data_IF_702989048696
#
_entry.id   IF_702989048696
#
_cell.length_a   1.000
_cell.length_b   1.000
_cell.length_c   1.000
_cell.angle_alpha   90.00
_cell.angle_beta   90.00
_cell.angle_gamma   90.00
#
_symmetry.space_group_name_H-M   'P 1'
#
loop_
_entity.id
_entity.type
_entity.pdbx_description
1 polymer ?
#
# COMPACT_ATOMS: atom_id res chain seq x y z
N UNK A 1 2.23 -6.05 1.34
CA UNK A 1 2.56 -5.34 2.53
C UNK A 1 2.08 -5.29 4.10
N UNK A 2 1.08 -4.96 3.92
CA UNK A 2 0.05 -5.33 5.05
C UNK A 2 -0.09 -6.41 5.78
N UNK A 3 0.20 -7.57 5.31
CA UNK A 3 -0.39 -8.95 5.81
C UNK A 3 1.06 -9.38 6.58
N UNK A 4 1.93 -8.42 6.49
CA UNK A 4 3.06 -8.63 7.46
C UNK A 4 3.05 -7.85 8.67
N UNK A 5 1.81 -6.74 8.66
CA UNK A 5 1.68 -5.96 10.48
C UNK A 5 1.31 -7.50 11.18
N UNK A 6 1.99 -7.27 12.34
CA UNK A 6 1.28 -8.40 13.56
C UNK A 6 2.30 -9.48 13.33
N UNK A 7 2.84 -9.84 11.97
CA UNK A 7 3.29 -11.13 12.04
C UNK A 7 4.36 -11.55 12.37
N UNK A 8 5.68 -10.59 13.00
CA UNK A 8 6.44 -10.21 13.09
C UNK A 8 6.98 -9.30 14.00
N UNK A 9 7.77 -9.79 15.40
CA UNK A 9 7.95 -8.91 16.30
C UNK A 9 8.77 -7.57 15.88
N UNK A 10 8.37 -6.26 16.25
CA UNK A 10 8.95 -5.11 16.73
C UNK A 10 9.42 -4.53 14.77
N UNK A 11 8.60 -5.41 13.97
CA UNK A 11 8.15 -4.57 12.80
C UNK A 11 6.98 -3.84 12.57
N UNK A 12 6.69 -2.52 12.06
CA UNK A 12 5.72 -1.56 12.02
C UNK A 12 5.37 -1.39 10.70
N UNK A 13 4.19 -1.18 10.53
CA UNK A 13 3.81 -1.43 9.24
C UNK A 13 2.59 0.06 9.06
N UNK A 14 3.09 1.08 8.58
CA UNK A 14 2.18 2.11 8.54
C UNK A 14 1.37 2.96 7.36
N UNK A 15 0.51 2.82 7.11
CA UNK A 15 -0.33 3.44 6.00
C UNK A 15 -0.57 4.92 6.29
N UNK A 16 -0.29 5.62 5.81
CA UNK A 16 -0.37 7.59 5.92
C UNK A 16 -1.86 7.61 5.06
N UNK A 17 -2.13 6.79 3.80
CA UNK A 17 -3.25 7.21 3.18
C UNK A 17 -4.20 5.61 2.95
N UNK A 18 -4.89 5.76 2.37
CA UNK A 18 -5.82 4.22 1.44
C UNK A 18 -5.62 5.08 0.06
N UNK A 19 -5.37 5.38 -0.85
CA UNK A 19 -5.16 5.73 -2.10
C UNK A 19 -4.04 4.78 -3.09
N UNK A 20 -4.76 4.27 -3.46
CA UNK A 20 -4.02 2.89 -4.80
C UNK A 20 -2.83 3.43 -4.91
N UNK A 21 -1.37 2.83 -4.72
CA UNK A 21 0.06 2.88 -4.93
C UNK A 21 0.36 3.85 -4.30
N UNK A 22 -0.27 3.88 -2.77
CA UNK A 22 0.63 4.66 -1.95
C UNK A 22 1.46 3.71 -1.12
N UNK A 23 2.36 4.28 -0.71
CA UNK A 23 3.91 3.47 -0.14
C UNK A 23 3.72 3.22 1.63
N UNK A 24 3.36 2.41 1.98
CA UNK A 24 3.28 2.01 3.28
C UNK A 24 4.72 2.29 3.42
N UNK A 25 5.11 3.19 5.01
CA UNK A 25 6.23 3.38 5.67
C UNK A 25 6.60 1.87 6.58
N UNK A 26 7.32 1.66 6.77
CA UNK A 26 8.14 0.34 7.28
C UNK A 26 9.02 0.60 7.78
N UNK A 27 9.14 0.13 8.99
CA UNK A 27 10.25 0.51 10.07
C UNK A 27 10.19 -0.89 11.06
N UNK A 28 11.63 -1.32 11.53
CA UNK A 28 11.78 -1.94 12.41
C UNK A 28 12.62 -1.02 13.46
N UNK A 29 11.98 -1.09 15.25
CA UNK A 29 12.58 -1.24 16.32
C UNK A 29 12.33 0.14 16.08
N UNK A 30 11.72 0.80 15.46
CA UNK A 30 11.29 2.56 16.20
C UNK A 30 11.76 3.46 14.80
N UNK A 31 11.61 4.54 14.69
CA UNK A 31 12.50 5.82 14.84
C UNK A 31 13.76 5.71 15.32
N UNK A 32 14.36 5.77 14.86
CA UNK A 32 16.49 5.80 15.29
C UNK A 32 17.15 7.25 14.32
N UNK A 33 16.64 7.69 13.49
CA UNK A 33 17.42 9.10 12.72
C UNK A 33 15.89 9.74 12.82
N UNK A 34 16.56 10.99 12.11
CA UNK A 34 15.76 11.80 11.85
C UNK A 34 15.72 12.12 10.13
N UNK A 35 16.19 11.29 8.99
CA UNK A 35 16.39 11.07 7.69
C UNK A 35 15.62 9.25 8.17
N UNK A 36 16.05 8.73 6.69
CA UNK A 36 15.41 7.53 6.13
C UNK A 36 15.62 6.28 7.09
N UNK A 37 14.28 6.12 7.26
CA UNK A 37 14.33 5.36 8.44
C UNK A 37 13.74 3.19 8.23
N UNK A 38 13.92 3.35 6.98
CA UNK A 38 13.67 2.47 6.19
C UNK A 38 14.17 1.21 6.34
N UNK A 39 14.27 0.12 5.92
CA UNK A 39 14.59 -1.25 6.28
C UNK A 39 15.41 -1.66 4.76
N UNK A 40 16.64 -2.12 4.45
CA UNK A 40 17.17 -2.68 3.32
C UNK A 40 16.14 -3.70 2.96
N UNK A 41 15.66 -3.62 2.01
CA UNK A 41 15.11 -5.02 1.45
C UNK A 41 15.94 -5.71 0.50
N UNK A 42 16.00 -6.78 0.50
CA UNK A 42 16.67 -7.89 -0.33
C UNK A 42 15.25 -8.88 -1.00
N UNK A 43 15.47 -8.76 -2.72
CA UNK A 43 14.67 -10.08 -3.04
C UNK A 43 15.57 -10.56 -3.42
N UNK A 44 15.34 -11.93 -3.47
CA UNK A 44 16.37 -13.38 -3.52
C UNK A 44 18.13 -12.45 -3.69
N UNK A 45 18.23 -11.88 -2.69
CA UNK A 45 19.75 -11.18 -2.47
C UNK A 45 19.55 -10.20 -3.25
N UNK A 46 18.88 -9.39 -4.10
CA UNK A 46 19.23 -8.46 -4.88
C UNK A 46 18.50 -7.03 -4.01
N UNK A 47 18.54 -5.88 -3.85
CA UNK A 47 18.17 -4.58 -3.52
C UNK A 47 16.83 -4.42 -4.16
N UNK A 48 15.81 -4.32 -3.64
CA UNK A 48 14.60 -3.91 -3.82
C UNK A 48 13.63 -3.40 -3.72
N UNK A 49 12.23 -3.31 -4.06
CA UNK A 49 11.70 -2.66 -3.33
C UNK A 49 10.37 -3.75 -2.98
N UNK A 50 10.02 -4.35 -1.85
CA UNK A 50 8.90 -4.96 -1.63
C UNK A 50 7.64 -4.87 -2.13
N UNK A 51 7.04 -3.78 -2.76
CA UNK A 51 5.39 -3.68 -3.34
C UNK A 51 5.63 -4.11 -4.61
N UNK A 52 7.37 -4.15 -5.40
CA UNK A 52 7.52 -4.79 -6.47
C UNK A 52 7.14 -6.33 -6.79
N UNK A 53 6.85 -7.15 -5.54
CA UNK A 53 6.83 -8.15 -5.41
C UNK A 53 5.36 -8.34 -5.37
N UNK A 54 5.04 -9.22 -6.01
CA UNK A 54 3.72 -10.28 -6.18
C UNK A 54 3.38 -11.15 -4.24
N UNK A 55 2.76 -10.55 -3.61
CA UNK A 55 2.35 -11.47 -2.33
C UNK A 55 2.33 -12.56 -2.84
N UNK A 56 1.59 -13.25 -4.06
CA UNK A 56 1.68 -15.02 -4.13
C UNK A 56 2.79 -15.40 -4.79
N UNK A 57 4.05 -14.68 -5.21
CA UNK A 57 5.32 -15.34 -5.91
C UNK A 57 6.36 -15.66 -4.45
N UNK A 58 5.80 -14.98 -2.91
CA UNK A 58 6.69 -14.77 -1.90
C UNK A 58 6.88 -16.38 -1.55
N UNK A 59 7.74 -16.81 -0.81
CA UNK A 59 7.81 -18.15 -0.49
C UNK A 59 8.27 -17.99 1.17
N UNK A 60 8.81 -16.85 1.42
CA UNK A 60 9.22 -16.58 2.82
C UNK A 60 10.00 -15.52 2.95
N UNK A 61 9.43 -14.49 4.28
CA UNK A 61 10.15 -13.03 4.27
C UNK A 61 10.84 -13.69 5.59
N UNK A 62 11.75 -12.62 5.84
CA UNK A 62 12.93 -12.85 7.30
C UNK A 62 13.08 -11.67 7.45
N UNK A 63 13.16 -10.95 9.36
CA UNK A 63 13.26 -9.73 9.26
C UNK A 63 14.86 -9.73 10.40
N UNK A 64 15.71 -9.15 9.74
CA UNK A 64 16.92 -9.05 10.06
C UNK A 64 17.25 -7.94 11.22
N UNK A 65 16.91 -8.15 12.54
CA UNK A 65 16.77 -6.66 13.26
C UNK A 65 18.16 -6.46 14.22
N UNK A 66 18.92 -7.31 14.32
CA UNK A 66 20.11 -7.66 15.56
C UNK A 66 21.54 -7.50 14.79
N UNK A 67 22.61 -6.31 15.04
CA UNK A 67 23.49 -5.76 14.76
C UNK A 67 24.31 -6.64 13.67
N UNK A 68 24.57 -8.01 14.40
CA UNK A 68 25.17 -9.28 14.24
C UNK A 68 25.08 -10.03 13.03
N UNK A 69 23.56 -9.96 12.85
CA UNK A 69 22.55 -10.48 11.65
C UNK A 69 22.50 -9.54 10.42
N UNK A 70 22.93 -8.14 11.05
CA UNK A 70 22.75 -7.31 9.68
C UNK A 70 24.52 -6.49 9.36
N UNK A 71 25.60 -7.12 9.96
CA UNK A 71 26.07 -6.82 9.55
C UNK A 71 26.82 -6.54 7.77
N UNK A 72 26.92 -8.00 7.81
CA UNK A 72 26.72 -8.55 6.15
C UNK A 72 26.26 -7.66 5.26
N UNK A 73 25.69 -6.70 5.52
CA UNK A 73 24.99 -5.64 4.24
C UNK A 73 25.46 -4.47 4.56
N UNK A 74 26.26 -4.23 6.03
CA UNK A 74 27.03 -2.50 5.66
C UNK A 74 26.15 -1.95 6.23
N UNK A 75 26.37 -0.47 6.00
CA UNK A 75 25.55 1.01 6.81
C UNK A 75 24.44 1.02 6.32
N UNK A 76 24.23 0.38 5.11
CA UNK A 76 22.50 0.33 4.40
C UNK A 76 21.28 -0.07 5.20
N UNK A 77 21.87 -1.27 6.15
CA UNK A 77 21.10 -2.03 6.51
C UNK A 77 21.60 -1.72 8.37
N UNK A 78 21.72 -0.68 8.82
CA UNK A 78 21.43 -0.13 10.44
C UNK A 78 20.15 -0.22 10.70
N UNK A 79 18.97 0.40 9.61
CA UNK A 79 17.39 0.65 9.89
C UNK A 79 16.77 -1.32 10.02
N UNK A 80 17.59 -2.13 9.69
CA UNK A 80 17.14 -3.45 9.69
C UNK A 80 17.03 -4.06 8.10
N UNK A 81 16.93 -5.14 8.15
CA UNK A 81 17.33 -5.77 6.43
C UNK A 81 15.58 -7.16 6.87
N UNK A 82 14.94 -6.65 5.67
CA UNK A 82 14.00 -7.42 5.06
C UNK A 82 14.18 -8.26 4.27
N UNK A 83 14.35 -9.99 4.23
CA UNK A 83 14.75 -10.76 3.35
C UNK A 83 13.47 -11.64 2.65
N UNK A 84 13.41 -11.31 1.33
CA UNK A 84 12.40 -11.89 0.54
C UNK A 84 13.02 -13.00 -0.58
N UNK A 85 12.43 -14.18 -0.03
CA UNK A 85 12.71 -15.32 -1.42
C UNK A 85 11.59 -15.76 -1.47
N UNK A 86 12.19 -15.49 -2.62
CA UNK A 86 10.54 -15.76 -3.94
C UNK A 86 10.08 -17.40 -4.07
N UNK A 87 9.20 -17.98 -4.40
CA UNK A 87 8.94 -19.13 -4.99
C UNK A 87 9.95 -19.84 -6.17
N UNK A 88 10.51 -20.97 -6.03
CA UNK A 88 10.94 -21.61 -6.63
C UNK A 88 10.55 -22.57 -7.77
N UNK A 89 11.07 -22.94 -8.81
CA UNK A 89 9.96 -24.67 -9.68
C UNK A 89 10.30 -25.91 -8.34
N UNK A 90 8.66 -26.06 -8.72
CA UNK A 90 8.47 -27.30 -8.08
C UNK A 90 8.89 -28.40 -8.53
N UNK A 91 9.82 -29.62 -8.00
CA UNK A 91 10.24 -30.33 -7.69
C UNK A 91 9.02 -31.61 -8.59
N UNK A 92 10.02 -32.95 -9.18
CA UNK A 92 9.47 -33.96 -9.76
C UNK A 92 7.73 -33.86 -10.48
N UNK A 93 7.19 -32.53 -10.74
CA UNK A 93 5.49 -32.49 -11.35
C UNK A 93 6.06 -31.10 -11.76
N UNK A 94 4.69 -30.56 -13.28
CA UNK A 94 4.44 -29.66 -13.36
C UNK A 94 2.77 -29.10 -12.67
N UNK A 95 3.16 -28.22 -11.99
CA UNK A 95 2.17 -27.08 -11.43
C UNK A 95 1.84 -25.97 -12.00
N UNK A 96 0.29 -26.06 -12.29
CA UNK A 96 -0.37 -24.96 -12.65
C UNK A 96 -1.23 -24.14 -11.86
N UNK A 97 -0.86 -23.16 -11.31
CA UNK A 97 -1.87 -22.55 -10.10
C UNK A 97 -2.57 -21.30 -10.71
N UNK A 98 -3.60 -21.16 -10.30
CA UNK A 98 -4.69 -19.71 -10.79
C UNK A 98 -5.40 -19.51 -9.31
N UNK A 99 -4.90 -17.97 -9.45
CA UNK A 99 -5.11 -17.51 -8.24
C UNK A 99 -6.37 -16.25 -8.83
N UNK A 100 -7.73 -16.18 -8.60
CA UNK A 100 -8.72 -14.92 -8.63
C UNK A 100 -8.86 -14.50 -6.99
N UNK A 101 -8.94 -13.30 -6.97
CA UNK A 101 -9.59 -12.64 -5.64
C UNK A 101 -10.56 -11.28 -6.26
N UNK A 102 -11.48 -10.98 -5.62
CA UNK A 102 -11.92 -9.97 -5.65
C UNK A 102 -12.28 -9.03 -3.68
N UNK A 103 -12.73 -7.91 -3.76
CA UNK A 103 -12.95 -7.54 -3.08
C UNK A 103 -13.32 -6.14 -3.58
N UNK A 104 -13.97 -5.63 -1.82
CA UNK A 104 -14.74 -4.60 -2.26
C UNK A 104 -14.22 -3.98 -0.64
N UNK A 105 -13.62 -2.74 -1.59
CA UNK A 105 -13.01 -1.99 -0.13
C UNK A 105 -13.92 -0.39 0.23
N UNK A 106 -14.06 -0.18 1.36
CA UNK A 106 -14.28 1.10 1.71
C UNK A 106 -14.06 1.79 2.99
N UNK A 107 -14.29 2.64 3.47
CA UNK A 107 -13.71 3.64 4.49
C UNK A 107 -14.50 2.96 5.97
N UNK A 108 -13.54 2.89 6.70
CA UNK A 108 -13.66 2.40 7.80
C UNK A 108 -14.32 3.82 8.74
N UNK A 109 -13.85 4.93 8.51
CA UNK A 109 -14.59 5.99 9.45
C UNK A 109 -14.84 7.14 7.94
N UNK A 110 -16.14 7.54 8.19
CA UNK A 110 -15.70 9.07 7.45
C UNK A 110 -16.46 10.08 8.36
N UNK A 111 -15.73 10.62 7.94
CA UNK A 111 -15.94 12.53 9.06
C UNK A 111 -17.60 12.41 8.72
N UNK A 112 -18.47 13.04 9.60
CA UNK A 112 -19.71 13.50 8.92
C UNK A 112 -19.66 15.07 9.39
N UNK A 113 -19.82 15.74 8.48
CA UNK A 113 -19.19 17.42 8.65
C UNK A 113 -20.92 17.84 9.53
N UNK A 114 -21.12 19.04 10.47
CA UNK A 114 -21.89 19.17 10.77
C UNK A 114 -22.85 20.01 10.22
N UNK A 115 -24.19 20.47 10.29
CA UNK A 115 -25.03 21.25 9.47
C UNK A 115 -24.33 22.78 9.40
N UNK A 116 -24.62 23.16 7.87
CA UNK A 116 -24.17 24.52 8.06
C UNK A 116 -24.38 25.78 8.60
N UNK A 117 -25.67 25.49 9.86
CA UNK A 117 -25.86 26.24 10.81
C UNK A 117 -25.36 26.49 11.90
N UNK A 118 -25.12 25.03 12.50
CA UNK A 118 -24.10 24.58 13.05
C UNK A 118 -22.95 24.95 13.56
N UNK A 119 -22.10 24.92 12.71
CA UNK A 119 -21.02 25.42 11.99
C UNK A 119 -20.80 26.57 12.20
N UNK A 120 -22.09 27.49 11.65
CA UNK A 120 -21.89 29.10 11.74
C UNK A 120 -21.82 29.79 13.26
N UNK A 121 -22.73 28.83 14.27
CA UNK A 121 -22.74 29.10 15.11
C UNK A 121 -21.73 28.82 15.90
N UNK A 122 -21.09 27.80 16.04
CA UNK A 122 -19.52 26.95 16.58
C UNK A 122 -18.22 28.34 16.04
N UNK A 123 -18.42 28.46 14.83
CA UNK A 123 -17.61 30.21 14.43
C UNK A 123 -17.39 31.14 15.23
N UNK A 124 -18.74 31.43 15.49
CA UNK A 124 -18.99 32.77 16.26
C UNK A 124 -18.83 32.00 17.10
N UNK A 125 -18.75 31.00 18.01
CA UNK A 125 -18.53 31.32 19.50
C UNK A 125 -16.91 31.09 19.93
N UNK A 126 -15.97 30.58 18.64
CA UNK A 126 -14.68 30.80 18.39
C UNK A 126 -13.87 31.88 18.03
N UNK A 127 -14.61 32.70 17.03
CA UNK A 127 -14.27 33.94 17.30
C UNK A 127 -14.69 34.81 18.25
N UNK A 128 -15.30 35.27 19.09
CA UNK A 128 -15.91 35.57 20.24
C UNK A 128 -14.94 35.46 21.37
N UNK A 129 -14.61 34.20 21.34
CA UNK A 129 -13.59 33.43 22.54
C UNK A 129 -12.35 34.00 21.98
N UNK A 130 -12.08 34.46 21.02
CA UNK A 130 -11.19 35.03 20.69
C UNK A 130 -10.63 36.10 20.39
N UNK A 131 -11.72 37.09 20.72
CA UNK A 131 -11.75 38.71 20.98
C UNK A 131 -12.18 39.31 19.70
N UNK A 132 -12.40 38.04 18.92
CA UNK A 132 -13.19 38.74 17.60
C UNK A 132 -14.43 39.35 16.90
N UNK A 133 -14.80 39.82 16.14
CA UNK A 133 -16.43 39.89 16.10
C UNK A 133 -17.10 38.62 15.58
N UNK A 134 -18.00 38.49 15.34
CA UNK A 134 -19.06 37.26 14.72
C UNK A 134 -18.74 37.32 13.13
N UNK A 135 -18.65 36.30 12.66
CA UNK A 135 -18.60 36.24 11.00
C UNK A 135 -20.11 36.45 10.53
N UNK A 136 -20.94 35.32 11.42
CA UNK A 136 -22.40 35.15 10.84
C UNK A 136 -23.43 35.99 11.90
N UNK A 137 -24.28 36.53 10.82
CA UNK A 137 -25.40 37.19 11.81
C UNK A 137 -26.33 36.36 12.34
N UNK A 138 -27.05 36.73 13.20
CA UNK A 138 -28.22 35.49 13.72
C UNK A 138 -29.32 34.91 12.52
N UNK A 139 -29.45 36.22 12.12
CA UNK A 139 -30.41 36.35 10.49
C UNK A 139 -30.13 35.01 9.50
N UNK A 140 -28.57 35.14 9.51
CA UNK A 140 -27.96 34.03 8.24
C UNK A 140 -27.71 33.23 9.06
N UNK A 141 -27.87 32.77 10.23
CA UNK A 141 -27.93 31.53 10.99
C UNK A 141 -28.88 30.85 10.82
N UNK A 142 -30.15 31.64 11.16
CA UNK A 142 -31.58 31.20 10.79
C UNK A 142 -32.04 30.85 9.25
N UNK A 143 -31.55 31.45 8.58
CA UNK A 143 -31.51 31.72 7.32
C UNK A 143 -31.01 29.96 6.66
N UNK A 144 -29.87 29.71 7.31
CA UNK A 144 -29.29 28.89 6.90
C UNK A 144 -29.91 27.54 7.86
N UNK A 145 -30.75 27.89 8.48
CA UNK A 145 -31.30 26.34 9.55
C UNK A 145 -32.61 26.30 8.86
N UNK A 146 -33.45 26.90 8.19
CA UNK A 146 -34.22 26.73 7.82
C UNK A 146 -34.41 26.74 6.38
N UNK A 147 -34.00 27.61 5.59
CA UNK A 147 -33.66 27.36 3.88
C UNK A 147 -32.32 27.66 3.18
N UNK A 148 -31.46 27.46 4.16
CA UNK A 148 -29.96 27.66 3.76
C UNK A 148 -29.51 26.13 2.66
N UNK A 149 -28.07 26.45 2.10
CA UNK A 149 -27.69 24.84 1.56
C UNK A 149 -27.10 24.25 2.91
N UNK A 150 -27.14 22.51 3.23
CA UNK A 150 -26.22 21.88 3.92
C UNK A 150 -26.11 20.88 3.49
N UNK A 151 -25.63 21.17 1.80
CA UNK A 151 -24.72 20.25 1.48
C UNK A 151 -23.38 19.88 2.10
N UNK A 152 -23.03 18.26 2.04
CA UNK A 152 -22.26 17.11 2.89
C UNK A 152 -21.53 16.67 1.51
N UNK A 153 -20.79 17.74 1.23
CA UNK A 153 -19.53 17.57 -0.24
C UNK A 153 -18.65 16.35 -0.30
N UNK A 154 -18.83 16.02 1.53
CA UNK A 154 -17.43 14.79 1.14
C UNK A 154 -18.54 13.69 0.48
N UNK A 155 -20.10 13.12 0.62
CA UNK A 155 -20.25 12.24 -0.30
C UNK A 155 -20.11 12.53 -1.86
N UNK A 156 -19.90 13.79 -2.14
CA UNK A 156 -19.85 14.01 -3.51
C UNK A 156 -18.06 13.63 -4.01
N UNK A 157 -17.27 13.83 -3.11
CA UNK A 157 -15.90 13.48 -3.20
C UNK A 157 -15.85 12.01 -2.55
N UNK A 158 -16.05 11.39 -2.11
CA UNK A 158 -15.82 9.49 -1.92
C UNK A 158 -17.12 9.22 -1.90
N UNK A 159 -16.51 7.37 -2.43
CA UNK A 159 -17.78 6.77 -2.70
C UNK A 159 -17.67 5.35 -1.27
N UNK A 160 -19.04 5.04 -1.33
CA UNK A 160 -18.76 4.17 -0.15
C UNK A 160 -18.24 3.15 -0.41
N UNK A 161 -18.02 2.35 -1.63
CA UNK A 161 -17.18 1.23 -1.75
C UNK A 161 -16.46 1.23 -3.31
N UNK A 162 -15.24 0.55 -3.10
CA UNK A 162 -14.86 0.87 -4.73
C UNK A 162 -14.17 -0.69 -4.83
N UNK A 163 -14.64 -1.51 -6.15
CA UNK A 163 -13.65 -2.44 -6.63
C UNK A 163 -12.50 -3.01 -6.54
N UNK A 164 -11.87 -4.25 -6.02
CA UNK A 164 -10.77 -4.50 -6.41
C UNK A 164 -10.25 -6.05 -6.97
N UNK A 165 -9.50 -6.55 -7.57
CA UNK A 165 -9.69 -7.75 -8.08
C UNK A 165 -8.05 -8.26 -8.50
N UNK A 166 -7.70 -9.42 -8.46
CA UNK A 166 -6.61 -9.47 -8.50
C UNK A 166 -6.29 -11.24 -9.37
N UNK A 167 -5.79 -11.50 -10.70
CA UNK A 167 -5.57 -12.81 -11.34
C UNK A 167 -3.74 -13.07 -11.22
N UNK A 168 -3.50 -14.25 -11.00
CA UNK A 168 -2.64 -14.88 -10.85
C UNK A 168 -2.46 -16.19 -11.50
N UNK A 169 -1.28 -16.33 -12.33
CA UNK A 169 -0.64 -17.32 -13.13
C UNK A 169 0.32 -17.70 -12.87
N UNK A 170 0.38 -18.96 -12.26
CA UNK A 170 1.78 -19.48 -12.02
C UNK A 170 1.65 -21.03 -12.81
N UNK A 171 3.45 -21.25 -13.40
CA UNK A 171 3.36 -22.49 -13.68
C UNK A 171 4.94 -22.54 -13.54
N UNK A 172 5.13 -24.12 -12.61
CA UNK A 172 6.25 -24.24 -12.12
C UNK A 172 6.68 -25.79 -12.23
N UNK A 173 7.55 -26.33 -12.64
CA UNK A 173 8.31 -27.10 -13.10
C UNK A 173 9.70 -28.12 -12.44
N UNK A 174 10.05 -28.62 -12.84
CA UNK A 174 11.78 -28.80 -12.11
C UNK A 174 11.41 -30.45 -12.00
N UNK A 175 13.10 -30.92 -11.80
CA UNK A 175 13.51 -32.33 -11.71
C UNK A 175 14.81 -32.26 -10.50
N UNK A 176 15.64 -32.99 -10.19
CA UNK A 176 16.44 -33.09 -9.19
C UNK A 176 17.49 -31.84 -9.36
N UNK A 177 17.44 -31.73 -10.33
CA UNK A 177 19.12 -30.73 -11.10
C UNK A 177 18.47 -29.65 -11.37
N UNK A 178 17.21 -29.28 -12.07
CA UNK A 178 16.90 -28.04 -12.60
C UNK A 178 15.57 -27.34 -12.16
N UNK A 179 15.00 -26.55 -12.15
CA UNK A 179 13.67 -26.27 -11.63
C UNK A 179 13.64 -25.05 -12.03
N UNK A 180 11.98 -24.53 -12.82
CA UNK A 180 11.68 -23.03 -13.45
C UNK A 180 10.06 -22.94 -12.43
N UNK A 181 10.32 -21.67 -13.22
CA UNK A 181 8.77 -21.30 -12.11
C UNK A 181 8.77 -19.91 -13.27
N UNK A 182 7.45 -19.95 -13.80
CA UNK A 182 6.78 -18.55 -14.39
C UNK A 182 5.61 -18.06 -13.70
N UNK A 183 5.66 -16.54 -13.30
CA UNK A 183 4.62 -16.27 -12.76
C UNK A 183 3.91 -15.01 -13.31
N UNK A 184 3.05 -14.89 -13.80
CA UNK A 184 2.15 -13.33 -14.50
C UNK A 184 1.12 -13.08 -13.50
N UNK A 185 1.19 -12.00 -13.22
CA UNK A 185 0.00 -11.57 -12.16
C UNK A 185 -0.79 -10.13 -12.65
N UNK A 186 -1.91 -9.61 -12.43
CA UNK A 186 -2.26 -8.90 -13.07
C UNK A 186 -2.98 -8.01 -11.54
N UNK A 187 -3.38 -6.77 -11.30
CA UNK A 187 -4.29 -6.31 -10.31
C UNK A 187 -4.85 -4.82 -10.29
N UNK A 188 -6.65 -4.59 -10.38
CA UNK A 188 -6.61 -3.33 -10.67
C UNK A 188 -7.28 -3.13 -9.60
N UNK A 189 -7.13 -1.65 -8.49
CA UNK A 189 -7.52 -1.40 -7.61
C UNK A 189 -7.91 -0.36 -7.65
N UNK A 190 -9.31 0.15 -7.64
CA UNK A 190 -10.29 1.30 -7.93
C UNK A 190 -10.06 2.59 -6.54
N UNK A 191 -10.20 3.75 -6.84
CA UNK A 191 -9.94 4.49 -5.58
C UNK A 191 -11.28 5.10 -5.18
N UNK A 192 -11.42 5.11 -3.82
CA UNK A 192 -12.71 5.75 -3.18
C UNK A 192 -12.93 6.97 -3.77
N UNK A 193 -12.39 8.14 -4.54
CA UNK A 193 -12.49 9.08 -4.56
C UNK A 193 -13.72 9.25 -6.29
N UNK A 194 -14.18 9.79 -6.01
CA UNK A 194 -15.07 10.10 -7.08
C UNK A 194 -14.21 10.91 -8.28
N UNK A 195 -14.02 10.36 -9.28
CA UNK A 195 -13.32 10.72 -10.53
C UNK A 195 -13.43 10.22 -11.47
N UNK A 196 -12.67 10.24 -12.84
CA UNK A 196 -12.20 9.42 -14.11
C UNK A 196 -11.21 8.28 -13.82
N UNK A 197 -11.53 7.14 -13.35
CA UNK A 197 -10.91 5.96 -13.55
C UNK A 197 -9.92 6.66 -12.35
N UNK A 198 -9.74 7.06 -11.42
CA UNK A 198 -8.61 7.13 -10.34
C UNK A 198 -8.76 5.56 -9.88
N UNK A 199 -7.69 5.05 -9.37
CA UNK A 199 -7.02 3.45 -8.99
C UNK A 199 -5.66 3.55 -9.88
N UNK A 200 -5.39 1.93 -9.67
CA UNK A 200 -4.18 1.50 -9.95
C UNK A 200 -4.27 0.33 -10.56
N UNK A 201 -3.51 0.13 -11.64
CA UNK A 201 -3.27 -1.07 -12.56
C UNK A 201 -1.59 -1.46 -12.27
N UNK A 202 -1.46 -2.80 -11.88
CA UNK A 202 -0.18 -3.24 -11.76
C UNK A 202 -0.07 -4.32 -12.08
N UNK A 203 1.10 -4.56 -13.35
CA UNK A 203 1.18 -6.10 -13.78
C UNK A 203 2.49 -6.36 -13.32
N UNK A 204 2.74 -7.45 -13.20
CA UNK A 204 3.55 -8.24 -12.68
C UNK A 204 4.14 -9.30 -13.67
N UNK A 205 5.65 -10.25 -13.79
CA UNK A 205 5.84 -11.07 -14.64
C UNK A 205 7.03 -11.05 -13.91
N UNK A 206 7.67 -12.42 -13.44
CA UNK A 206 8.43 -13.18 -12.72
C UNK A 206 9.08 -14.59 -13.57
N UNK A 207 10.15 -14.87 -13.74
CA UNK A 207 10.78 -16.18 -13.95
C UNK A 207 11.96 -16.45 -13.20
N UNK A 208 11.77 -17.71 -12.75
CA UNK A 208 13.07 -18.11 -11.63
C UNK A 208 13.45 -19.49 -12.67
N UNK A 209 15.08 -19.67 -12.82
CA UNK A 209 15.00 -20.69 -13.35
C UNK A 209 16.50 -21.10 -12.45
N UNK A 210 16.78 -22.71 -12.41
CA UNK A 210 17.69 -22.87 -11.47
C UNK A 210 18.11 -23.94 -12.27
N UNK A 211 19.45 -24.16 -12.23
CA UNK A 211 19.84 -25.40 -12.84
C UNK A 211 21.37 -26.07 -12.08
N UNK A 212 21.47 -27.36 -12.15
CA UNK A 212 23.08 -28.14 -11.53
C UNK A 212 23.36 -28.85 -12.75
N UNK A 213 24.29 -28.03 -13.50
CA UNK A 213 25.05 -28.78 -14.61
C UNK A 213 26.16 -30.02 -14.10
N UNK A 214 26.20 -29.99 -12.80
CA UNK A 214 27.46 -30.91 -12.58
C UNK A 214 27.30 -30.62 -10.73
N UNK A 215 27.66 -31.93 -10.24
CA UNK A 215 28.16 -31.46 -9.13
C UNK A 215 28.67 -30.33 -8.23
N UNK A 216 29.20 -30.01 -9.52
CA UNK A 216 30.25 -28.89 -9.08
C UNK A 216 30.06 -27.08 -9.61
N UNK A 217 28.80 -27.31 -10.32
CA UNK A 217 28.39 -26.02 -11.19
C UNK A 217 27.01 -26.05 -11.12
N UNK A 218 26.30 -25.09 -10.35
CA UNK A 218 25.61 -24.36 -10.35
C UNK A 218 25.07 -23.34 -10.92
N UNK A 219 23.69 -23.04 -11.63
CA UNK A 219 23.78 -21.81 -12.41
C UNK A 219 21.57 -20.95 -11.98
N UNK A 220 21.73 -19.87 -11.86
CA UNK A 220 20.42 -19.24 -11.94
C UNK A 220 19.84 -17.91 -12.33
N UNK A 221 19.23 -18.03 -12.52
CA UNK A 221 18.66 -16.58 -12.90
C UNK A 221 17.46 -16.06 -12.62
N UNK A 222 16.85 -15.12 -11.71
CA UNK A 222 15.78 -14.39 -11.13
C UNK A 222 15.21 -12.95 -12.12
N UNK A 223 14.48 -12.96 -13.05
CA UNK A 223 14.04 -12.04 -13.71
C UNK A 223 12.57 -11.70 -13.31
N UNK A 224 12.56 -10.57 -12.94
CA UNK A 224 11.06 -9.58 -12.92
C UNK A 224 10.84 -8.45 -13.62
N UNK A 225 9.54 -7.87 -13.69
CA UNK A 225 8.99 -7.48 -14.30
C UNK A 225 7.80 -7.13 -13.05
N UNK A 226 8.41 -5.44 -13.74
CA UNK A 226 6.25 -4.84 -12.44
C UNK A 226 6.13 -3.25 -13.27
N UNK A 227 5.09 -3.27 -13.39
CA UNK A 227 4.79 -2.17 -14.19
C UNK A 227 3.42 -1.57 -12.74
N UNK A 228 3.18 -0.57 -12.78
CA UNK A 228 2.30 0.42 -11.81
C UNK A 228 2.15 1.47 -12.82
N UNK A 229 0.41 1.52 -12.97
CA UNK A 229 -0.10 2.82 -13.73
C UNK A 229 -1.34 2.87 -12.98
N UNK A 230 -0.69 4.10 -11.82
CA UNK A 230 -1.92 4.90 -11.32
C UNK A 230 -2.21 6.20 -11.70
N UNK A 231 -3.60 6.52 -11.74
CA UNK A 231 -4.20 7.39 -12.13
C UNK A 231 -4.73 7.92 -10.42
N UNK A 232 -4.63 9.33 -10.54
CA UNK A 232 -5.02 9.94 -9.34
C UNK A 232 -5.47 11.46 -9.24
N UNK A 233 -5.86 11.68 -8.59
CA UNK A 233 -6.07 13.44 -8.74
C UNK A 233 -5.01 13.84 -8.18
N UNK A 234 -5.11 15.14 -8.98
CA UNK A 234 -4.29 16.51 -9.16
C UNK A 234 -4.08 17.55 -7.89
N UNK A 235 -4.52 16.81 -7.04
CA UNK A 235 -4.40 17.67 -5.57
C UNK A 235 -4.89 16.49 -4.52
N UNK A 236 -3.51 16.84 -3.62
CA UNK A 236 -3.07 16.17 -2.29
C UNK A 236 -4.51 15.58 -1.70
N UNK A 237 -5.15 14.14 -1.31
CA UNK A 237 -6.10 14.18 -0.47
C UNK A 237 -6.58 15.26 1.08
N UNK A 238 -5.32 15.49 1.39
CA UNK A 238 -5.54 16.04 2.74
C UNK A 238 -6.33 17.60 2.38
N UNK A 239 -5.58 18.02 1.17
CA UNK A 239 -6.53 19.51 0.95
C UNK A 239 -7.67 19.47 0.32
N UNK A 240 -8.08 18.14 -0.61
CA UNK A 240 -9.32 17.90 -1.25
C UNK A 240 -10.58 17.83 0.51
N UNK A 241 -9.99 17.44 1.30
CA UNK A 241 -10.83 17.14 2.73
C UNK A 241 -10.83 18.34 3.53
N UNK A 242 -10.00 19.54 3.20
CA UNK A 242 -9.85 20.55 3.93
C UNK A 242 -10.71 21.28 3.46
N UNK A 243 -11.22 21.14 2.52
CA UNK A 243 -12.34 22.31 1.21
C UNK A 243 -13.38 21.63 1.36
N UNK A 244 -13.41 20.60 1.80
CA UNK A 244 -15.04 19.28 1.68
C UNK A 244 -15.29 19.58 3.74
N UNK A 245 -14.97 19.72 4.56
CA UNK A 245 -14.87 19.85 5.80
C UNK A 245 -15.25 21.10 6.16
#
# INVERSE_FOLDING_TARGET
VEALQGTTPGLTIQQTNSQPGNRPSINIRGTNTLNDNSPLVLIDGMIGDIQNVNPLDIQSISVLKDASSTAIYGSRASNGVILITTKKGSKDRVAVNYSFNYGLQGTTCMPNPVDSWIYAELRNEALVNSGKSIAFTPEQINNFKNNGPNDKWINDVYKSSAPQQSHNISISSGTDKSSILFSVGYMNQNSLFVGPDYGMDKYNARINVESQLSKKFKYGANVAYTRNKIKDNAYWTDWILEQVM
#
